data_IF_385031745707
#
_entry.id   IF_385031745707
#
_cell.length_a   1.000
_cell.length_b   1.000
_cell.length_c   1.000
_cell.angle_alpha   90.00
_cell.angle_beta   90.00
_cell.angle_gamma   90.00
#
_symmetry.space_group_name_H-M   'P 1'
#
loop_
_entity.id
_entity.type
_entity.pdbx_description
1 polymer ?
#
# COMPACT_ATOMS: atom_id res chain seq x y z
N UNK A 1 -3.49 4.91 -3.31
CA UNK A 1 -4.15 5.09 -2.34
C UNK A 1 -3.91 4.29 -0.91
N UNK A 2 -3.20 4.78 0.23
CA UNK A 2 -2.83 3.91 1.00
C UNK A 2 -3.78 3.74 2.17
N UNK A 3 -4.20 2.43 2.77
CA UNK A 3 -5.79 1.71 4.06
C UNK A 3 -4.89 1.11 4.48
N UNK A 4 -5.72 0.81 5.77
CA UNK A 4 -5.42 0.06 6.91
C UNK A 4 -6.80 -0.73 6.89
N UNK A 5 -7.08 -2.15 7.81
CA UNK A 5 -8.25 -2.65 7.66
C UNK A 5 -8.60 -1.81 9.39
N UNK A 6 -7.93 -1.57 10.00
CA UNK A 6 -8.69 -0.92 10.81
C UNK A 6 -9.01 1.06 10.98
N UNK A 7 -8.55 1.85 10.62
CA UNK A 7 -8.40 2.69 9.81
C UNK A 7 -10.08 3.54 9.25
N UNK A 8 -10.52 2.35 8.34
CA UNK A 8 -11.34 2.78 7.67
C UNK A 8 -11.81 3.81 6.66
N UNK A 9 -10.37 4.15 6.30
CA UNK A 9 -9.94 5.80 5.14
C UNK A 9 -9.16 5.14 4.55
N UNK A 10 -8.62 5.75 3.10
CA UNK A 10 -8.09 5.88 2.57
C UNK A 10 -7.27 6.67 2.04
N UNK A 11 -5.79 7.20 1.98
CA UNK A 11 -5.27 7.91 1.95
C UNK A 11 -4.31 8.18 0.96
N UNK A 12 -4.29 9.52 -0.52
CA UNK A 12 -3.80 9.40 -1.66
C UNK A 12 -2.03 9.29 -0.92
N UNK A 13 -1.25 8.93 -1.21
CA UNK A 13 -0.27 8.94 -1.02
C UNK A 13 0.83 9.19 -2.42
N UNK A 14 2.06 9.42 -2.64
CA UNK A 14 3.28 9.39 -3.64
C UNK A 14 3.91 8.30 -3.06
N UNK A 15 3.96 6.98 -3.43
CA UNK A 15 4.80 6.08 -3.29
C UNK A 15 6.18 6.18 -3.73
N UNK A 16 7.41 6.13 -3.14
CA UNK A 16 8.82 6.24 -3.44
C UNK A 16 10.10 5.28 -3.62
N UNK A 17 10.74 4.48 -4.26
CA UNK A 17 11.70 4.23 -3.54
C UNK A 17 12.99 5.28 -3.69
N UNK A 18 14.25 5.05 -2.66
CA UNK A 18 14.91 6.05 -2.75
C UNK A 18 16.18 5.50 -3.58
N UNK A 19 17.17 6.03 -3.96
CA UNK A 19 18.22 6.59 -4.95
C UNK A 19 19.07 5.11 -4.89
N UNK A 20 18.95 4.44 -3.81
CA UNK A 20 19.93 3.27 -3.71
C UNK A 20 19.11 2.27 -3.26
N UNK A 21 17.90 1.79 -3.30
CA UNK A 21 17.20 0.65 -3.01
C UNK A 21 16.90 0.52 -1.68
N UNK A 22 17.17 1.20 -0.53
CA UNK A 22 17.10 0.48 1.01
C UNK A 22 15.82 1.11 1.57
N UNK A 23 15.06 1.99 1.11
CA UNK A 23 13.70 2.23 1.38
C UNK A 23 12.53 2.79 0.64
N UNK A 24 11.96 2.00 1.00
CA UNK A 24 10.12 2.12 0.31
C UNK A 24 9.90 3.48 0.95
N UNK A 25 9.70 4.67 0.70
CA UNK A 25 9.12 5.79 1.54
C UNK A 25 7.57 6.52 0.62
N UNK A 26 6.66 6.73 1.26
CA UNK A 26 5.50 7.49 0.52
C UNK A 26 5.57 9.04 1.39
N UNK A 27 4.94 9.64 0.96
CA UNK A 27 4.58 11.21 0.84
C UNK A 27 2.74 11.31 0.60
N UNK A 28 2.39 11.61 2.08
CA UNK A 28 0.66 11.95 2.18
C UNK A 28 0.89 13.45 1.57
N UNK A 29 -0.91 13.84 1.84
CA UNK A 29 -1.17 15.46 1.29
C UNK A 29 -0.74 16.51 2.28
N UNK A 30 -0.23 16.13 3.30
CA UNK A 30 0.32 17.12 4.65
C UNK A 30 1.39 17.33 4.53
N UNK A 31 2.75 16.16 3.55
CA UNK A 31 3.62 16.14 3.55
C UNK A 31 4.30 15.70 4.51
N UNK A 32 3.60 14.56 5.62
CA UNK A 32 4.34 14.09 6.06
C UNK A 32 5.07 12.53 5.48
N UNK A 33 6.10 12.13 5.48
CA UNK A 33 7.18 11.32 5.22
C UNK A 33 6.91 9.90 6.45
N UNK A 34 6.90 8.55 5.37
CA UNK A 34 6.70 7.36 6.49
C UNK A 34 7.60 6.67 5.28
N UNK A 35 8.50 6.24 6.09
CA UNK A 35 9.65 5.27 5.70
C UNK A 35 9.76 3.68 5.53
N UNK A 36 10.09 2.67 5.42
CA UNK A 36 10.34 1.13 4.65
C UNK A 36 11.32 0.70 4.40
N UNK A 37 12.01 0.13 5.74
CA UNK A 37 13.34 -0.63 5.49
C UNK A 37 13.09 -1.95 4.54
N UNK A 38 13.47 -1.72 3.15
CA UNK A 38 13.06 -2.55 2.29
C UNK A 38 13.75 -4.01 2.45
N UNK A 39 14.63 -3.99 3.75
CA UNK A 39 15.26 -5.68 3.96
C UNK A 39 14.29 -6.20 4.90
N UNK A 40 13.72 -5.52 5.63
CA UNK A 40 12.10 -6.41 6.37
C UNK A 40 11.15 -6.33 5.16
N UNK A 41 11.09 -6.10 4.07
CA UNK A 41 10.35 -6.90 3.23
C UNK A 41 10.21 -8.36 2.73
N UNK A 42 9.37 -9.27 3.13
CA UNK A 42 9.52 -10.75 2.87
C UNK A 42 8.56 -11.16 1.64
N UNK A 43 7.52 -10.02 1.37
CA UNK A 43 6.86 -10.84 0.27
C UNK A 43 5.95 -9.37 -0.44
N UNK A 44 6.32 -9.26 -1.59
CA UNK A 44 5.02 -7.93 -2.54
C UNK A 44 3.90 -8.73 -3.09
N UNK A 45 2.97 -8.77 -3.47
CA UNK A 45 1.74 -9.23 -3.96
C UNK A 45 1.25 -8.61 -4.59
N UNK A 46 0.62 -8.75 -5.84
CA UNK A 46 -0.51 -7.70 -6.71
C UNK A 46 -1.54 -9.30 -7.62
N UNK A 47 -2.14 -8.45 -8.13
CA UNK A 47 -3.62 -9.19 -9.13
C UNK A 47 -4.30 -9.45 -7.90
N UNK A 48 -4.80 -11.21 -8.28
CA UNK A 48 -5.41 -11.92 -7.09
C UNK A 48 -4.73 -12.07 -5.93
N UNK A 49 -3.65 -12.26 -5.73
CA UNK A 49 -2.98 -12.54 -4.23
C UNK A 49 -2.49 -11.51 -2.96
N UNK A 50 -3.23 -10.19 -3.88
CA UNK A 50 -3.47 -8.97 -3.30
C UNK A 50 -4.31 -8.71 -2.16
N UNK A 51 -4.39 -8.26 -1.04
CA UNK A 51 -5.34 -8.22 -0.22
C UNK A 51 -6.36 -6.91 -0.66
N UNK A 52 -7.45 -7.18 -1.05
CA UNK A 52 -8.51 -6.37 -1.31
C UNK A 52 -9.10 -5.61 0.10
N UNK A 53 -9.62 -4.64 0.29
CA UNK A 53 -10.39 -4.24 1.13
C UNK A 53 -11.68 -4.71 1.79
N UNK A 54 -11.68 -5.26 3.14
CA UNK A 54 -13.37 -5.86 3.20
C UNK A 54 -14.19 -5.19 3.43
N UNK A 55 -13.74 -3.92 3.86
CA UNK A 55 -14.95 -2.80 4.41
C UNK A 55 -15.28 -2.15 2.67
N UNK A 56 -16.59 -1.97 2.52
CA UNK A 56 -17.55 -1.67 1.61
C UNK A 56 -17.31 0.40 1.51
N UNK A 57 -17.13 0.65 1.74
CA UNK A 57 -17.11 2.31 2.06
C UNK A 57 -15.59 2.53 1.45
N UNK A 58 -14.49 1.68 1.89
CA UNK A 58 -13.14 1.85 2.01
C UNK A 58 -12.90 1.38 0.71
N UNK A 59 -13.20 0.08 -0.11
CA UNK A 59 -13.32 -0.18 -1.47
C UNK A 59 -14.31 1.14 -2.52
N UNK A 60 -15.10 1.72 -2.02
CA UNK A 60 -15.42 2.51 -3.29
C UNK A 60 -14.34 3.81 -3.40
N UNK A 61 -13.63 3.93 -1.95
CA UNK A 61 -12.74 5.00 -2.61
C UNK A 61 -11.03 4.43 -2.88
N UNK A 62 -11.25 3.46 -2.84
CA UNK A 62 -9.77 2.73 -3.28
C UNK A 62 -10.10 2.54 -4.95
N UNK A 63 -11.58 1.92 -5.06
CA UNK A 63 -11.35 2.02 -6.85
C UNK A 63 -11.96 3.22 -7.39
N UNK A 64 -11.70 4.39 -7.32
CA UNK A 64 -11.76 5.66 -7.67
C UNK A 64 -10.71 5.37 -8.55
N UNK A 65 -10.79 6.42 -10.06
CA UNK A 65 -9.45 6.47 -11.31
C UNK A 65 -10.19 5.66 -12.39
N UNK A 66 -9.11 4.93 -12.65
CA UNK A 66 -9.30 4.08 -14.00
C UNK A 66 -10.28 3.00 -13.84
N UNK A 67 -10.88 2.25 -15.34
CA UNK A 67 -11.59 1.17 -14.77
C UNK A 67 -11.21 -0.03 -14.55
N UNK A 68 -9.94 -0.08 -14.52
CA UNK A 68 -9.50 -1.82 -14.18
C UNK A 68 -9.67 -2.29 -12.76
N UNK A 69 -9.80 -3.55 -12.79
CA UNK A 69 -10.55 -4.27 -11.01
C UNK A 69 -8.93 -3.94 -10.15
N UNK A 70 -9.84 -4.29 -9.04
CA UNK A 70 -9.37 -3.56 -7.74
C UNK A 70 -7.86 -4.64 -8.10
N UNK A 71 -8.32 -5.78 -8.19
CA UNK A 71 -6.93 -6.47 -8.12
C UNK A 71 -5.42 -6.11 -8.86
N UNK A 72 -5.62 -5.39 -9.80
CA UNK A 72 -4.92 -4.75 -10.77
C UNK A 72 -4.13 -3.82 -10.30
N UNK A 73 -4.68 -3.02 -9.36
CA UNK A 73 -4.06 -2.12 -8.87
C UNK A 73 -4.14 -2.16 -7.55
N UNK A 74 -4.20 -3.26 -6.68
CA UNK A 74 -3.60 -3.21 -5.59
C UNK A 74 -2.34 -3.82 -5.15
N UNK A 75 -1.32 -3.39 -4.60
CA UNK A 75 -0.41 -4.34 -4.01
C UNK A 75 -0.20 -4.61 -2.81
N UNK A 76 0.06 -5.21 -1.92
CA UNK A 76 0.20 -6.00 -0.96
C UNK A 76 1.43 -5.73 -0.36
N UNK A 77 1.99 -5.09 0.58
CA UNK A 77 3.81 -5.54 0.93
C UNK A 77 3.65 -6.23 2.23
N UNK A 78 4.45 -7.22 2.46
CA UNK A 78 4.31 -7.75 3.70
C UNK A 78 5.68 -7.82 4.31
N UNK A 79 5.71 -6.90 5.28
CA UNK A 79 6.63 -6.88 6.25
C UNK A 79 6.74 -7.69 7.54
N UNK A 80 7.96 -7.88 8.33
CA UNK A 80 8.38 -8.48 9.38
C UNK A 80 9.56 -8.71 9.74
N UNK A 81 10.38 -8.01 10.83
CA UNK A 81 11.45 -8.65 11.60
C UNK A 81 11.70 -9.61 11.66
N UNK A 82 10.72 -10.74 11.98
CA UNK A 82 11.60 -12.09 12.16
C UNK A 82 10.22 -13.46 10.75
N UNK A 83 10.80 -14.78 11.00
CA UNK A 83 9.92 -15.64 9.48
C UNK A 83 8.70 -16.13 10.19
N UNK A 84 8.16 -15.53 11.75
CA UNK A 84 7.39 -16.13 12.30
C UNK A 84 5.94 -15.98 12.02
#
# INVERSE_FOLDING_TARGET
>A
IKWDEDAGAGTPVTLKVDEHGFYLHWIDQNKEIDLLDISTIRDTRTGKQAKIPKDPKLRQVVAMGSQDTLEEKTVTICCGSDFV
#
